data_IF_866358665935
#
_entry.id   IF_866358665935
#
_cell.length_a   1.000
_cell.length_b   1.000
_cell.length_c   1.000
_cell.angle_alpha   90.00
_cell.angle_beta   90.00
_cell.angle_gamma   90.00
#
_symmetry.space_group_name_H-M   'P 1'
#
loop_
_entity.id
_entity.type
_entity.pdbx_description
1 polymer ?
#
# COMPACT_ATOMS: atom_id res chain seq x y z
N UNK A 1 1.86 14.23 26.29
CA UNK A 1 2.00 12.84 25.56
C UNK A 1 1.97 13.15 24.06
N UNK A 2 3.42 12.69 23.47
CA UNK A 2 3.52 12.63 21.94
C UNK A 2 3.38 10.65 22.17
N UNK A 3 2.61 10.79 20.78
CA UNK A 3 2.41 9.06 20.44
C UNK A 3 3.69 8.82 20.13
N UNK A 4 4.02 8.08 20.71
CA UNK A 4 5.32 7.82 20.35
C UNK A 4 5.70 6.41 19.35
N UNK A 5 5.14 6.59 18.56
CA UNK A 5 4.87 5.26 17.12
C UNK A 5 6.44 4.97 17.04
N UNK A 6 6.94 5.74 16.85
CA UNK A 6 8.72 5.88 16.19
C UNK A 6 9.38 4.62 16.87
N UNK A 7 9.00 4.53 18.47
CA UNK A 7 9.51 3.60 19.33
C UNK A 7 8.47 2.06 19.66
N UNK A 8 7.57 2.07 18.60
CA UNK A 8 6.08 1.11 18.86
C UNK A 8 6.65 -0.29 18.68
N UNK A 9 6.71 -1.19 18.97
CA UNK A 9 6.61 -2.64 18.96
C UNK A 9 5.91 -2.80 17.06
N UNK A 10 6.34 -3.59 16.58
CA UNK A 10 5.73 -4.17 15.37
C UNK A 10 5.27 -5.53 15.55
N UNK A 11 3.67 -5.60 15.12
CA UNK A 11 2.86 -6.55 15.39
C UNK A 11 2.66 -7.28 13.73
N UNK A 12 3.19 -8.45 13.57
CA UNK A 12 3.20 -8.82 12.30
C UNK A 12 2.15 -9.76 12.24
N UNK A 13 0.96 -9.48 11.52
CA UNK A 13 -0.04 -10.24 11.49
C UNK A 13 -0.68 -10.49 12.60
N UNK A 14 -0.94 -10.30 13.66
CA UNK A 14 -1.59 -10.23 14.66
C UNK A 14 -2.84 -9.97 14.85
N UNK A 15 -3.47 -8.99 13.89
CA UNK A 15 -4.71 -8.42 14.33
C UNK A 15 -5.73 -9.79 12.84
N UNK A 16 -6.15 -10.27 12.90
CA UNK A 16 -6.88 -11.47 11.81
C UNK A 16 -7.66 -10.58 11.03
N UNK A 17 -9.05 -9.40 11.88
CA UNK A 17 -9.60 -8.26 10.95
C UNK A 17 -8.85 -7.58 9.57
N UNK A 18 -7.87 -6.97 10.84
CA UNK A 18 -7.24 -5.84 9.33
C UNK A 18 -6.61 -6.48 7.93
N UNK A 19 -5.90 -7.83 8.68
CA UNK A 19 -4.80 -8.79 7.58
C UNK A 19 -5.92 -9.21 6.80
N UNK A 20 -7.59 -10.02 6.97
CA UNK A 20 -8.45 -9.60 5.98
C UNK A 20 -9.19 -8.87 5.52
N UNK A 21 -9.44 -7.63 5.83
CA UNK A 21 -9.62 -6.27 5.18
C UNK A 21 -8.21 -6.10 4.24
N UNK A 22 -7.30 -5.98 4.57
CA UNK A 22 -6.37 -5.67 3.48
C UNK A 22 -6.09 -7.10 2.38
N UNK A 23 -6.33 -8.10 2.82
CA UNK A 23 -6.30 -9.29 1.25
C UNK A 23 -7.89 -8.80 0.52
N UNK A 24 -9.00 -8.69 1.05
CA UNK A 24 -10.38 -8.45 0.26
C UNK A 24 -9.90 -7.19 -0.71
N UNK A 25 -9.23 -5.64 0.15
CA UNK A 25 -8.96 -4.60 -0.81
C UNK A 25 -8.31 -5.25 -2.08
N UNK A 26 -7.12 -6.18 -1.74
CA UNK A 26 -6.28 -6.63 -2.75
C UNK A 26 -6.78 -7.27 -4.14
N UNK A 27 -8.01 -7.96 -3.65
CA UNK A 27 -8.79 -8.95 -4.48
C UNK A 27 -9.77 -8.00 -5.12
N UNK A 28 -10.29 -7.01 -4.48
CA UNK A 28 -10.83 -6.00 -5.02
C UNK A 28 -10.64 -5.25 -6.30
N UNK A 29 -9.05 -4.66 -5.88
CA UNK A 29 -8.24 -3.77 -6.72
C UNK A 29 -7.86 -4.73 -8.08
N UNK A 30 -7.70 -6.31 -7.63
CA UNK A 30 -6.96 -7.02 -8.89
C UNK A 30 -8.26 -7.20 -10.03
N UNK A 31 -9.48 -7.05 -9.42
CA UNK A 31 -10.90 -7.25 -10.54
C UNK A 31 -11.22 -5.89 -10.86
N UNK A 32 -11.06 -4.80 -10.34
CA UNK A 32 -11.27 -3.93 -10.63
C UNK A 32 -13.17 -3.56 -10.00
N UNK A 33 -12.69 -4.02 -9.18
CA UNK A 33 -14.50 -4.27 -8.30
C UNK A 33 -14.38 -3.10 -7.57
N UNK A 34 -14.99 -1.82 -7.96
CA UNK A 34 -15.23 -0.63 -7.12
C UNK A 34 -16.31 -0.80 -6.17
N UNK A 35 -17.27 -1.67 -6.48
CA UNK A 35 -18.57 -1.51 -6.01
C UNK A 35 -18.44 -2.45 -4.51
N UNK A 36 -17.09 -3.09 -4.61
CA UNK A 36 -16.81 -4.58 -3.22
C UNK A 36 -15.74 -3.48 -2.68
N UNK A 37 -15.03 -3.03 -3.16
CA UNK A 37 -13.88 -1.95 -2.43
C UNK A 37 -14.24 -1.08 -1.96
N UNK A 38 -15.63 -0.49 -2.66
CA UNK A 38 -16.19 0.81 -1.28
C UNK A 38 -16.48 0.50 -0.42
N UNK A 39 -16.52 -0.68 -0.36
CA UNK A 39 -17.18 -1.26 1.65
C UNK A 39 -15.78 -1.73 2.23
N UNK A 40 -14.75 -1.36 1.97
CA UNK A 40 -13.90 -1.61 2.88
C UNK A 40 -12.81 0.20 2.79
N UNK A 41 -13.53 1.03 2.31
CA UNK A 41 -13.14 2.09 2.30
C UNK A 41 -13.88 3.34 3.36
N UNK A 42 -13.23 4.34 3.65
CA UNK A 42 -14.08 5.21 4.60
C UNK A 42 -14.65 6.39 3.99
N UNK A 43 -13.94 6.71 1.99
CA UNK A 43 -14.98 7.48 1.49
C UNK A 43 -14.45 6.76 -0.14
N UNK A 44 -15.73 6.00 -0.87
CA UNK A 44 -15.58 5.41 -1.77
C UNK A 44 -15.16 6.56 -3.20
N UNK A 45 -15.47 7.66 -2.97
CA UNK A 45 -15.65 8.88 -4.04
C UNK A 45 -13.93 9.17 -4.35
N UNK A 46 -13.07 8.42 -3.13
CA UNK A 46 -11.70 8.81 -3.57
C UNK A 46 -11.06 7.81 -4.13
N UNK A 47 -11.76 6.36 -4.26
CA UNK A 47 -11.14 5.61 -5.15
C UNK A 47 -10.98 5.99 -6.65
N UNK A 48 -9.54 5.99 -6.80
CA UNK A 48 -9.35 6.15 -8.53
C UNK A 48 -8.89 4.84 -8.95
N UNK A 49 -10.69 4.71 -9.92
CA UNK A 49 -10.74 3.86 -10.60
C UNK A 49 -9.58 3.80 -11.91
N UNK A 50 -9.79 4.69 -12.36
CA UNK A 50 -9.09 4.80 -13.76
C UNK A 50 -7.59 4.02 -13.48
N UNK A 51 -7.14 4.74 -11.95
CA UNK A 51 -5.34 4.14 -11.91
C UNK A 51 -5.72 2.54 -11.56
N UNK A 52 -6.53 2.26 -10.81
CA UNK A 52 -6.75 0.38 -10.74
C UNK A 52 -6.90 -0.09 -12.04
N UNK A 53 -7.93 0.25 -13.20
CA UNK A 53 -8.13 -0.35 -14.53
C UNK A 53 -6.75 -0.34 -15.32
N UNK A 54 -6.02 1.38 -15.27
CA UNK A 54 -4.71 0.81 -15.87
C UNK A 54 -3.90 -0.13 -15.09
N UNK A 55 -3.63 -0.08 -14.04
CA UNK A 55 -2.65 -1.07 -13.05
C UNK A 55 -3.37 -2.72 -13.57
N UNK A 56 -4.69 -3.06 -13.69
CA UNK A 56 -5.18 -4.16 -13.84
C UNK A 56 -4.35 -5.02 -15.42
N UNK A 57 -4.34 -3.94 -15.80
CA UNK A 57 -3.80 -4.36 -17.57
C UNK A 57 -2.34 -5.08 -17.20
N UNK A 58 -1.85 -4.55 -16.41
CA UNK A 58 -0.22 -5.54 -15.95
C UNK A 58 -0.15 -6.00 -15.40
N UNK A 59 -1.12 -6.23 -13.97
CA UNK A 59 -1.38 -7.06 -12.65
C UNK A 59 -2.16 -7.99 -12.88
N UNK A 60 -1.54 -9.37 -12.60
CA UNK A 60 -2.38 -10.85 -12.78
C UNK A 60 -2.50 -10.81 -11.16
N UNK A 61 -1.77 -10.41 -10.08
CA UNK A 61 -2.74 -11.21 -8.67
C UNK A 61 -1.48 -10.26 -7.75
N UNK A 62 -1.70 -10.43 -6.69
CA UNK A 62 -1.46 -10.05 -5.51
C UNK A 62 -1.04 -11.33 -4.29
N UNK A 63 0.21 -11.85 -4.10
CA UNK A 63 0.29 -12.74 -3.02
C UNK A 63 1.08 -12.82 -2.39
N UNK A 64 1.21 -14.03 -0.87
CA UNK A 64 2.38 -13.50 -0.33
C UNK A 64 1.90 -12.22 1.02
N UNK A 65 0.44 -11.83 1.16
CA UNK A 65 0.35 -10.71 1.90
C UNK A 65 0.62 -10.78 3.16
N UNK A 66 1.19 -9.91 3.87
CA UNK A 66 1.90 -9.71 5.30
C UNK A 66 1.89 -8.43 5.73
N UNK A 67 0.71 -8.30 6.83
CA UNK A 67 0.59 -7.03 7.25
C UNK A 67 1.69 -6.69 8.82
N UNK A 68 2.51 -5.64 8.44
CA UNK A 68 3.16 -5.28 9.59
C UNK A 68 2.14 -4.20 10.41
N UNK A 69 1.77 -3.80 11.36
CA UNK A 69 0.62 -3.10 12.61
C UNK A 69 1.66 -2.19 13.13
N UNK A 70 1.09 -1.03 13.34
CA UNK A 70 1.16 -0.09 14.81
C UNK A 70 0.23 0.70 14.75
N UNK A 71 -0.26 0.49 16.65
CA UNK A 71 -1.30 0.69 16.90
C UNK A 71 -1.36 2.13 17.63
N UNK A 72 -2.22 2.75 17.30
CA UNK A 72 -2.40 4.30 17.69
C UNK A 72 -2.59 4.17 19.62
N UNK A 73 -2.47 4.32 20.39
CA UNK A 73 -2.41 4.49 21.89
C UNK A 73 -3.42 5.41 22.09
N UNK A 74 -4.03 6.64 21.59
CA UNK A 74 -5.11 7.35 21.60
C UNK A 74 -6.23 7.24 21.22
N UNK A 75 -6.16 6.29 19.98
CA UNK A 75 -7.43 6.05 19.14
C UNK A 75 -7.25 5.23 18.64
N UNK A 76 -8.77 4.24 18.37
CA UNK A 76 -8.89 2.70 17.82
C UNK A 76 -8.56 2.79 16.11
N UNK A 77 -6.97 3.33 16.13
CA UNK A 77 -6.60 3.92 13.99
C UNK A 77 -5.29 2.94 14.46
N UNK A 78 -4.58 2.39 13.18
CA UNK A 78 -3.51 1.54 12.57
C UNK A 78 -3.01 2.01 12.15
N UNK A 79 -1.59 2.22 11.64
CA UNK A 79 -0.50 2.48 10.59
C UNK A 79 0.07 0.71 9.97
N UNK A 80 -0.81 0.50 9.17
CA UNK A 80 -0.78 -0.68 8.58
C UNK A 80 0.35 -1.02 7.32
N UNK A 81 1.63 -1.57 7.44
CA UNK A 81 2.34 -1.44 6.12
C UNK A 81 1.89 -3.26 5.53
N UNK A 82 1.45 -3.24 4.33
CA UNK A 82 1.12 -4.79 3.96
C UNK A 82 2.66 -4.81 3.08
N UNK A 83 3.72 -5.97 2.81
CA UNK A 83 4.67 -6.44 1.89
C UNK A 83 3.81 -7.53 1.39
N UNK A 84 4.03 -7.67 0.43
CA UNK A 84 3.46 -8.28 -0.61
C UNK A 84 4.26 -8.86 -2.05
N UNK A 85 3.89 -10.06 -2.48
CA UNK A 85 4.26 -10.39 -3.88
C UNK A 85 3.61 -10.19 -4.85
N UNK A 86 3.71 -9.14 -5.84
CA UNK A 86 2.88 -8.45 -7.48
C UNK A 86 3.46 -9.61 -8.52
N UNK A 87 2.29 -10.15 -9.01
CA UNK A 87 2.66 -11.22 -10.31
C UNK A 87 1.96 -10.52 -11.13
N UNK A 88 3.29 -10.19 -11.80
CA UNK A 88 3.25 -9.08 -13.16
C UNK A 88 2.75 -10.39 -14.53
N UNK A 89 1.32 -9.41 -15.50
CA UNK A 89 1.90 -10.70 -16.71
C UNK A 89 2.83 -10.75 -17.43
N UNK A 90 3.16 -12.27 -17.94
CA UNK A 90 4.01 -12.40 -19.34
C UNK A 90 5.34 -12.42 -18.00
N UNK A 91 5.67 -11.98 -16.74
CA UNK A 91 7.12 -12.18 -16.48
C UNK A 91 6.63 -12.82 -14.83
N UNK A 92 7.78 -13.67 -14.99
CA UNK A 92 7.80 -15.11 -14.39
C UNK A 92 7.91 -14.72 -12.57
N UNK A 93 9.33 -13.80 -12.57
CA UNK A 93 9.93 -13.07 -11.21
C UNK A 93 8.75 -12.42 -10.27
N UNK A 94 8.27 -12.49 -9.37
CA UNK A 94 7.54 -11.71 -8.29
C UNK A 94 7.98 -10.54 -7.82
N UNK A 95 7.36 -9.64 -7.66
CA UNK A 95 7.63 -8.09 -7.55
C UNK A 95 7.44 -7.54 -5.94
N UNK A 96 8.23 -8.07 -5.31
CA UNK A 96 8.38 -7.63 -3.90
C UNK A 96 7.83 -5.86 -3.74
N UNK A 97 6.75 -6.01 -2.64
CA UNK A 97 6.14 -4.62 -2.96
C UNK A 97 5.63 -4.14 -1.81
N UNK A 98 5.73 -3.16 -0.77
CA UNK A 98 5.33 -2.63 0.52
C UNK A 98 4.25 -1.27 0.03
N UNK A 99 2.98 -1.67 0.55
CA UNK A 99 2.10 -0.15 0.54
C UNK A 99 1.66 -0.29 2.34
N UNK A 100 1.44 1.27 2.65
CA UNK A 100 1.19 1.82 3.76
C UNK A 100 -0.18 2.31 3.89
N UNK A 101 -0.75 1.90 5.50
CA UNK A 101 -2.47 2.13 5.14
C UNK A 101 -2.73 2.78 6.35
N UNK A 102 -3.57 3.70 6.39
CA UNK A 102 -4.21 4.15 7.66
C UNK A 102 -5.48 3.78 7.63
N UNK A 103 -5.63 2.87 8.94
CA UNK A 103 -7.03 1.95 9.19
C UNK A 103 -7.63 2.35 9.81
N UNK A 104 -8.92 2.75 10.04
CA UNK A 104 -9.92 3.09 11.42
C UNK A 104 -10.71 1.83 11.35
N UNK A 105 -11.40 2.07 12.99
CA UNK A 105 -12.71 1.68 13.77
C UNK A 105 -13.60 2.47 12.98
N UNK A 106 -14.77 1.89 12.73
CA UNK A 106 -16.13 2.62 12.12
C UNK A 106 -16.56 2.53 13.38
N UNK A 107 -17.96 2.94 14.04
CA UNK A 107 -18.95 2.89 14.72
C UNK A 107 -19.58 1.49 14.96
N UNK A 108 -19.50 0.43 14.06
CA UNK A 108 -20.12 -0.39 14.34
C UNK A 108 -19.09 -1.85 14.62
N UNK A 109 -17.95 -1.42 15.02
CA UNK A 109 -16.69 -1.92 15.35
C UNK A 109 -15.69 -3.01 14.26
N UNK A 110 -15.99 -2.00 12.86
CA UNK A 110 -15.42 -2.82 11.95
C UNK A 110 -14.25 -2.34 11.00
N UNK A 111 -13.21 -2.71 10.93
CA UNK A 111 -12.31 -1.80 10.18
C UNK A 111 -12.73 -1.17 8.62
N UNK A 112 -11.74 -0.18 8.47
CA UNK A 112 -11.72 0.31 7.35
C UNK A 112 -10.71 1.53 6.91
N UNK A 113 -9.84 0.74 5.58
CA UNK A 113 -8.85 1.96 4.83
C UNK A 113 -9.39 3.10 4.92
N UNK A 114 -8.76 4.22 5.97
CA UNK A 114 -9.17 6.07 5.78
C UNK A 114 -8.39 6.63 4.54
N UNK A 115 -9.65 6.94 3.59
CA UNK A 115 -9.14 7.90 2.66
C UNK A 115 -9.52 9.28 2.51
N UNK A 116 -10.31 9.60 3.67
CA UNK A 116 -10.72 10.63 3.84
C UNK A 116 -9.51 11.64 4.42
N UNK A 117 -10.48 13.26 4.32
CA UNK A 117 -9.20 14.02 4.92
C UNK A 117 -8.57 14.08 5.98
N UNK A 118 -7.28 14.01 6.36
CA UNK A 118 -6.35 13.45 7.60
C UNK A 118 -6.38 15.03 8.39
N UNK A 119 -6.75 14.88 9.84
CA UNK A 119 -6.84 15.94 10.73
C UNK A 119 -5.42 15.73 11.02
N UNK A 120 -4.87 16.89 12.02
CA UNK A 120 -3.08 17.33 12.44
C UNK A 120 -2.76 16.12 13.49
N UNK A 121 -3.82 15.66 14.30
CA UNK A 121 -3.40 14.06 15.01
C UNK A 121 -3.11 13.27 14.49
N UNK A 122 -3.97 12.89 13.45
CA UNK A 122 -3.57 11.42 12.36
C UNK A 122 -2.45 11.62 11.52
N UNK A 123 -2.20 12.67 10.86
CA UNK A 123 -0.95 13.28 10.09
C UNK A 123 0.31 12.66 11.18
N UNK A 124 0.39 13.67 12.38
CA UNK A 124 1.40 13.39 13.04
C UNK A 124 1.75 12.51 13.54
N UNK A 125 0.78 10.87 13.84
CA UNK A 125 0.61 9.41 13.81
C UNK A 125 0.97 8.85 12.70
N UNK A 126 0.80 9.30 11.62
CA UNK A 126 1.31 8.12 10.64
C UNK A 126 2.56 8.82 10.15
N UNK A 127 2.89 10.30 10.81
CA UNK A 127 4.38 10.78 10.34
C UNK A 127 5.38 10.09 11.01
N UNK A 128 4.84 9.87 12.67
CA UNK A 128 5.64 9.33 13.76
C UNK A 128 6.15 7.39 13.18
N UNK A 129 4.77 7.42 12.72
CA UNK A 129 4.79 5.43 12.24
C UNK A 129 6.03 5.06 11.30
N UNK A 130 5.59 6.31 10.53
CA UNK A 130 6.64 6.10 9.28
C UNK A 130 8.24 6.20 9.75
N UNK A 131 8.44 6.47 10.41
CA UNK A 131 9.70 6.51 10.53
C UNK A 131 10.45 5.38 11.89
N UNK A 132 9.30 5.14 12.33
CA UNK A 132 9.68 3.83 13.43
C UNK A 132 10.89 3.26 12.07
N UNK A 133 12.22 2.91 13.08
CA UNK A 133 13.50 2.29 12.42
C UNK A 133 13.03 0.90 11.72
N UNK A 134 12.07 -0.14 12.54
CA UNK A 134 12.02 -1.45 11.85
C UNK A 134 10.84 -0.89 10.26
N UNK A 135 10.27 -0.23 10.81
CA UNK A 135 9.35 0.11 9.38
C UNK A 135 10.55 0.97 8.34
N UNK A 136 11.33 1.66 8.43
CA UNK A 136 12.79 2.45 7.79
C UNK A 136 13.26 1.01 7.61
N UNK A 137 13.74 -0.04 8.17
CA UNK A 137 14.64 -1.26 7.31
C UNK A 137 13.30 -1.85 6.68
N UNK A 138 12.47 -1.99 7.16
CA UNK A 138 11.74 -2.90 6.27
C UNK A 138 11.22 -2.19 4.64
N UNK A 139 11.07 -1.29 4.71
CA UNK A 139 11.42 -0.04 3.33
C UNK A 139 12.82 -0.25 2.34
N UNK A 140 13.29 -0.09 3.13
CA UNK A 140 14.83 -0.58 2.85
C UNK A 140 15.13 -1.68 2.29
N UNK A 141 14.79 -2.86 2.91
CA UNK A 141 14.96 -4.25 2.31
C UNK A 141 13.90 -4.76 1.17
N UNK A 142 12.68 -4.15 1.23
CA UNK A 142 11.62 -4.63 0.03
C UNK A 142 12.15 -3.63 -0.91
N UNK A 143 12.79 -1.94 -0.86
CA UNK A 143 13.59 -1.93 -2.01
C UNK A 143 14.55 -2.40 -2.59
N UNK A 144 16.02 -3.42 -1.97
CA UNK A 144 16.57 -3.97 -2.16
C UNK A 144 16.27 -5.22 -2.69
N UNK A 145 15.09 -5.81 -2.35
CA UNK A 145 14.52 -7.11 -3.11
C UNK A 145 13.78 -6.99 -4.15
N UNK A 146 13.11 -5.80 -4.57
CA UNK A 146 12.87 -5.38 -5.86
C UNK A 146 13.80 -5.30 -6.88
N UNK A 147 14.64 -5.02 -6.49
CA UNK A 147 16.16 -4.15 -7.10
C UNK A 147 16.58 -5.48 -7.69
N UNK A 148 16.74 -6.22 -6.76
CA UNK A 148 17.13 -7.85 -6.85
C UNK A 148 16.45 -8.65 -8.33
N UNK A 149 15.25 -8.12 -7.50
CA UNK A 149 14.37 -9.33 -8.80
C UNK A 149 14.44 -8.93 -10.08
N UNK A 150 14.25 -7.51 -10.23
CA UNK A 150 14.69 -6.66 -11.74
C UNK A 150 16.02 -6.58 -12.36
N UNK A 151 16.79 -6.85 -11.41
CA UNK A 151 18.40 -7.35 -12.05
C UNK A 151 18.24 -8.78 -12.70
N UNK A 152 17.66 -9.59 -12.39
CA UNK A 152 17.87 -10.85 -12.51
C UNK A 152 16.77 -11.54 -13.18
N UNK A 153 16.11 -10.73 -13.77
CA UNK A 153 15.06 -10.73 -15.28
C UNK A 153 15.29 -9.73 -16.26
N UNK A 154 15.31 -10.20 -17.02
CA UNK A 154 15.66 -8.89 -18.48
C UNK A 154 14.21 -8.46 -18.82
N UNK A 155 12.92 -9.49 -18.85
CA UNK A 155 11.70 -8.97 -19.31
C UNK A 155 11.10 -8.34 -18.00
N UNK A 156 11.35 -8.53 -16.34
CA UNK A 156 10.98 -7.48 -15.89
C UNK A 156 11.98 -6.14 -16.02
N UNK A 157 13.14 -6.14 -16.19
CA UNK A 157 14.01 -4.69 -16.32
C UNK A 157 13.51 -3.90 -17.04
N UNK A 158 13.20 -4.46 -18.34
CA UNK A 158 12.33 -3.96 -19.70
C UNK A 158 10.97 -3.15 -19.17
N UNK A 159 10.11 -3.90 -18.63
CA UNK A 159 9.08 -4.08 -18.25
C UNK A 159 8.77 -2.42 -17.33
N UNK A 160 10.14 -2.65 -16.12
CA UNK A 160 10.13 -1.59 -15.10
C UNK A 160 10.85 -0.08 -15.78
N UNK A 161 11.48 -0.25 -16.48
CA UNK A 161 12.03 0.79 -17.58
C UNK A 161 10.77 1.85 -18.44
N UNK A 162 9.87 0.89 -19.03
CA UNK A 162 9.35 1.37 -19.59
C UNK A 162 8.01 2.32 -19.08
N UNK A 163 7.72 1.45 -17.72
CA UNK A 163 6.69 2.14 -16.65
C UNK A 163 7.15 3.35 -15.91
N UNK A 164 8.59 3.21 -15.47
CA UNK A 164 9.26 4.81 -15.11
C UNK A 164 9.64 5.97 -16.21
N UNK A 165 9.25 4.97 -17.45
CA UNK A 165 9.72 6.23 -18.58
C UNK A 165 7.76 6.70 -18.86
N UNK A 166 6.63 5.98 -18.87
CA UNK A 166 5.32 6.27 -19.09
C UNK A 166 5.16 7.64 -17.56
N UNK A 167 5.86 7.24 -16.76
CA UNK A 167 5.22 8.18 -15.46
C UNK A 167 6.00 9.33 -15.89
N UNK A 168 7.50 9.40 -15.80
CA UNK A 168 8.07 10.89 -16.47
C UNK A 168 7.28 11.55 -17.24
N UNK A 169 6.83 10.55 -18.64
CA UNK A 169 6.36 11.43 -19.42
C UNK A 169 4.60 12.04 -18.86
N UNK A 170 4.03 11.49 -18.22
CA UNK A 170 2.88 12.21 -17.60
C UNK A 170 3.59 12.84 -16.71
N UNK A 171 4.21 12.99 -15.73
CA UNK A 171 4.62 14.26 -15.18
C UNK A 171 5.02 15.65 -15.91
N UNK A 172 5.57 15.10 -17.04
CA UNK A 172 5.73 16.54 -17.92
C UNK A 172 4.87 16.69 -18.35
N UNK A 173 3.64 16.53 -18.82
CA UNK A 173 2.39 16.84 -19.37
C UNK A 173 1.43 17.57 -18.33
N UNK A 174 1.71 17.62 -17.10
CA UNK A 174 1.03 17.97 -15.76
C UNK A 174 0.00 16.88 -15.56
N UNK A 175 -0.67 15.80 -16.25
CA UNK A 175 -1.64 15.55 -15.83
C UNK A 175 -1.52 14.45 -14.78
N UNK A 176 -0.26 14.94 -13.90
CA UNK A 176 0.20 13.58 -12.99
C UNK A 176 0.27 15.13 -11.55
N UNK A 177 -1.12 15.45 -11.17
CA UNK A 177 -0.69 15.99 -9.78
C UNK A 177 -0.86 15.02 -8.57
N UNK A 178 -0.77 13.54 -8.84
CA UNK A 178 -0.42 12.70 -7.53
C UNK A 178 0.74 11.83 -7.91
N UNK A 179 1.79 12.05 -8.72
CA UNK A 179 2.71 10.60 -9.27
C UNK A 179 3.88 11.04 -8.04
N UNK A 180 3.45 10.87 -6.09
CA UNK A 180 4.11 10.62 -5.21
C UNK A 180 4.77 9.59 -4.84
N UNK A 181 3.92 8.65 -5.26
CA UNK A 181 3.71 6.87 -5.12
C UNK A 181 4.66 5.96 -5.27
N UNK A 182 5.92 5.85 -5.12
CA UNK A 182 6.12 5.11 -6.50
C UNK A 182 5.26 3.47 -6.61
N UNK A 183 5.59 3.21 -7.72
CA UNK A 183 4.79 2.30 -7.96
C UNK A 183 4.94 0.94 -6.88
N UNK A 184 4.12 0.53 -6.27
CA UNK A 184 3.58 -0.63 -5.00
C UNK A 184 4.66 -1.51 -5.47
#
# INVERSE_FOLDING_TARGET
NTNNAEDANLALNENEEINQLVKNYFESKKTVDIETMSQYVSDPNRINKEKFSKMAEYVEGYQNINCYVIESEDTDAYRVYAKYDMKLKNIDTLAPCLSAFYITATSDDKYVIYLSALDEAQEEFITSADKNSEIVDLKEKVAGELQAAIDKDVAFKQFYQKMDQEIKAASASGAAANAGQPLP
#
